data_IF_670145876837
#
_entry.id   IF_670145876837
#
_cell.length_a   1.000
_cell.length_b   1.000
_cell.length_c   1.000
_cell.angle_alpha   90.00
_cell.angle_beta   90.00
_cell.angle_gamma   90.00
#
_symmetry.space_group_name_H-M   'P 1'
#
loop_
_entity.id
_entity.type
_entity.pdbx_description
1 polymer ?
#
# COMPACT_ATOMS: atom_id res chain seq x y z
N UNK A 1 6.87 9.67 5.85
CA UNK A 1 8.59 9.58 6.02
C UNK A 1 9.29 10.17 5.00
N UNK A 2 10.43 11.31 5.40
CA UNK A 2 11.35 11.96 4.24
C UNK A 2 12.71 11.05 4.60
N UNK A 3 12.82 9.84 4.73
CA UNK A 3 14.37 9.76 5.24
C UNK A 3 14.97 10.19 6.77
N UNK A 4 16.20 10.80 6.26
CA UNK A 4 16.55 11.57 7.51
C UNK A 4 15.84 13.00 7.55
N UNK A 5 14.96 13.35 7.22
CA UNK A 5 14.58 14.47 7.46
C UNK A 5 13.30 14.82 8.43
N UNK A 6 13.24 15.55 9.56
CA UNK A 6 12.34 15.66 10.38
C UNK A 6 10.70 16.07 9.55
N UNK A 7 9.93 15.30 10.26
CA UNK A 7 8.15 16.13 9.71
C UNK A 7 8.63 17.34 9.47
N UNK A 8 7.53 17.72 8.65
CA UNK A 8 7.57 19.54 9.29
C UNK A 8 6.56 19.64 10.23
N UNK A 9 6.93 21.44 10.70
CA UNK A 9 5.91 21.52 11.72
C UNK A 9 4.66 22.11 11.31
N UNK A 10 4.79 22.52 9.95
CA UNK A 10 3.66 23.29 9.54
C UNK A 10 2.52 21.88 9.05
N UNK A 11 1.00 22.07 9.20
CA UNK A 11 0.64 21.13 8.95
C UNK A 11 -0.61 21.80 7.91
N UNK A 12 -1.20 20.43 7.48
CA UNK A 12 -2.48 20.95 6.70
C UNK A 12 -3.32 19.65 6.57
N UNK A 13 -4.82 20.16 6.33
CA UNK A 13 -5.67 19.05 6.42
C UNK A 13 -5.77 18.40 4.77
N UNK A 14 -5.44 17.49 4.82
CA UNK A 14 -5.24 15.94 3.56
C UNK A 14 -6.43 15.12 3.85
N UNK A 15 -6.33 14.60 2.77
CA UNK A 15 -7.70 13.57 2.37
C UNK A 15 -6.33 12.58 1.48
N UNK A 16 -6.50 11.25 2.21
CA UNK A 16 -5.47 10.51 1.86
C UNK A 16 -6.59 9.49 1.21
N UNK A 17 -5.75 9.40 -0.71
CA UNK A 17 -6.52 8.17 -1.21
C UNK A 17 -5.72 7.52 -1.95
N UNK A 18 -6.43 6.17 -2.34
CA UNK A 18 -5.35 5.07 -3.28
C UNK A 18 -5.21 5.82 -4.47
N UNK A 19 -5.23 5.42 -5.60
CA UNK A 19 -4.86 5.04 -6.70
C UNK A 19 -6.30 4.65 -7.59
N UNK A 20 -7.01 4.08 -7.15
CA UNK A 20 -7.95 3.43 -7.90
C UNK A 20 -9.10 4.36 -8.44
N UNK A 21 -9.84 4.16 -9.09
CA UNK A 21 -11.26 4.65 -9.93
C UNK A 21 -12.29 4.14 -9.10
N UNK A 22 -12.00 4.39 -7.47
CA UNK A 22 -13.25 3.62 -6.54
C UNK A 22 -13.42 4.38 -5.31
N UNK A 23 -14.83 4.98 -5.08
CA UNK A 23 -15.29 5.72 -4.23
C UNK A 23 -14.85 5.45 -2.77
N UNK A 24 -14.70 4.15 -2.88
CA UNK A 24 -14.21 3.36 -1.03
C UNK A 24 -12.54 3.75 -1.78
N UNK A 25 -11.98 3.95 -2.05
CA UNK A 25 -9.88 4.54 -2.19
C UNK A 25 -10.07 5.33 -1.38
N UNK A 26 -10.32 5.43 -0.12
CA UNK A 26 -10.13 6.43 0.42
C UNK A 26 -9.55 5.61 2.39
N UNK A 27 -8.24 5.75 2.35
CA UNK A 27 -7.50 5.76 3.48
C UNK A 27 -7.84 6.47 4.75
N UNK A 28 -8.14 7.75 4.97
CA UNK A 28 -7.79 8.84 5.76
C UNK A 28 -9.03 10.08 4.99
N UNK A 29 -9.74 10.64 6.13
CA UNK A 29 -10.52 11.65 5.31
C UNK A 29 -10.14 12.88 5.89
N UNK A 30 -9.93 14.03 5.27
CA UNK A 30 -10.10 15.58 6.47
C UNK A 30 -9.30 15.27 7.69
N UNK A 31 -7.92 14.61 7.78
CA UNK A 31 -6.82 14.58 8.34
C UNK A 31 -5.88 16.09 8.66
N UNK A 32 -5.59 16.38 9.63
CA UNK A 32 -4.20 17.60 10.11
C UNK A 32 -3.53 16.39 10.19
N UNK A 33 -2.40 16.59 8.96
CA UNK A 33 -1.11 15.60 8.85
C UNK A 33 0.37 16.94 8.90
N UNK A 34 0.98 16.65 9.29
CA UNK A 34 2.77 17.36 8.78
C UNK A 34 2.64 17.67 7.11
N UNK A 35 2.60 18.45 6.81
CA UNK A 35 2.87 18.75 5.15
C UNK A 35 3.72 17.70 4.61
N UNK A 36 3.18 17.00 3.66
CA UNK A 36 3.15 16.09 2.58
C UNK A 36 3.49 16.44 1.61
N UNK A 37 4.93 15.75 0.82
CA UNK A 37 5.05 15.65 -0.25
C UNK A 37 5.23 14.99 -1.08
N UNK A 38 5.24 14.63 -2.73
CA UNK A 38 5.74 13.97 -3.64
C UNK A 38 6.92 13.05 -3.21
N UNK A 39 7.00 11.85 -3.02
CA UNK A 39 7.96 10.92 -2.52
C UNK A 39 8.19 10.47 -0.81
N UNK A 40 6.73 10.90 -0.23
CA UNK A 40 6.72 10.53 1.52
C UNK A 40 6.61 9.30 1.11
N UNK A 41 6.78 8.63 2.17
CA UNK A 41 6.52 7.52 3.03
C UNK A 41 5.11 7.53 3.96
N UNK A 42 3.88 7.25 4.00
CA UNK A 42 2.99 7.02 4.74
C UNK A 42 3.01 6.05 5.59
N UNK A 43 2.43 5.91 6.66
CA UNK A 43 2.12 4.68 7.08
C UNK A 43 0.97 4.48 8.21
N UNK A 44 0.05 3.68 7.98
CA UNK A 44 -1.33 3.13 8.85
C UNK A 44 -1.27 2.21 9.97
N UNK A 45 -1.00 2.77 11.26
CA UNK A 45 -0.90 2.02 12.32
C UNK A 45 -2.30 0.94 12.73
N UNK A 46 -1.50 0.19 13.22
CA UNK A 46 -2.79 -1.30 13.52
C UNK A 46 -3.07 -1.58 12.57
N UNK A 47 -2.97 -1.43 11.45
CA UNK A 47 -3.81 -2.03 10.17
C UNK A 47 -3.33 -3.54 9.84
N UNK A 48 -2.15 -4.18 10.17
CA UNK A 48 -1.06 -5.33 9.75
C UNK A 48 -2.07 -6.31 9.16
N UNK A 49 -2.65 -6.92 9.78
CA UNK A 49 -3.85 -7.97 9.56
C UNK A 49 -4.68 -7.75 8.25
N UNK A 50 -5.37 -6.42 8.36
CA UNK A 50 -6.02 -6.50 7.12
C UNK A 50 -5.10 -5.62 5.64
N UNK A 51 -3.98 -5.55 5.75
CA UNK A 51 -3.04 -4.61 4.82
C UNK A 51 -3.39 -5.64 3.60
N UNK A 52 -2.83 -6.73 3.40
CA UNK A 52 -2.94 -8.12 2.54
C UNK A 52 -3.93 -8.55 2.05
N UNK A 53 -4.38 -8.41 3.41
CA UNK A 53 -6.31 -9.62 3.56
C UNK A 53 -6.93 -8.73 2.54
N UNK A 54 -7.25 -7.43 2.43
CA UNK A 54 -8.22 -6.08 2.39
C UNK A 54 -7.46 -6.05 0.76
N UNK A 55 -6.39 -6.67 -0.09
CA UNK A 55 -5.66 -6.21 -1.22
C UNK A 55 -6.42 -6.95 -2.14
N UNK A 56 -6.82 -6.47 -3.00
CA UNK A 56 -6.75 -7.51 -4.77
C UNK A 56 -6.42 -6.47 -5.64
N UNK A 57 -7.01 -7.45 -7.04
CA UNK A 57 -5.83 -7.05 -7.96
C UNK A 57 -6.91 -6.60 -8.79
N UNK A 58 -8.19 -5.28 -8.27
CA UNK A 58 -8.75 -4.23 -8.85
C UNK A 58 -8.13 -3.24 -10.21
N UNK A 59 -8.36 -3.14 -10.90
CA UNK A 59 -8.16 -2.60 -12.00
C UNK A 59 -5.96 -2.71 -12.73
N UNK A 60 -6.37 -4.61 -12.06
CA UNK A 60 -5.03 -5.24 -12.91
C UNK A 60 -3.97 -4.68 -11.55
N UNK A 61 -4.11 -4.28 -10.48
CA UNK A 61 -3.31 -4.08 -9.76
C UNK A 61 -2.14 -4.82 -8.91
N UNK A 62 -1.02 -4.81 -8.91
CA UNK A 62 -0.76 -6.17 -8.10
C UNK A 62 -0.46 -5.59 -7.03
N UNK A 63 -1.03 -7.22 -5.76
CA UNK A 63 -1.01 -7.40 -4.68
C UNK A 63 0.38 -6.89 -3.94
N UNK A 64 0.54 -6.04 -2.68
CA UNK A 64 1.95 -5.86 -2.05
C UNK A 64 2.87 -6.76 -1.20
N UNK A 65 4.12 -6.97 -1.02
CA UNK A 65 4.79 -8.06 -0.03
C UNK A 65 4.29 -7.34 1.16
N UNK A 66 4.63 -8.63 1.91
CA UNK A 66 4.37 -8.66 3.31
C UNK A 66 5.59 -8.72 4.21
N UNK A 67 5.65 -8.08 5.04
CA UNK A 67 6.88 -8.42 5.69
C UNK A 67 6.40 -8.73 7.67
N UNK A 68 7.23 -9.30 8.10
CA UNK A 68 7.26 -9.02 9.60
C UNK A 68 8.76 -8.71 10.50
N UNK A 69 8.37 -7.87 11.33
CA UNK A 69 9.28 -7.23 12.32
C UNK A 69 9.51 -8.17 13.36
N UNK A 70 10.54 -8.85 14.03
CA UNK A 70 10.25 -9.69 14.89
C UNK A 70 10.23 -8.82 16.03
N UNK A 71 10.85 -9.75 17.37
CA UNK A 71 10.89 -8.54 19.03
C UNK A 71 12.33 -7.86 18.76
N UNK A 72 13.43 -9.26 18.13
CA UNK A 72 14.52 -8.54 18.15
C UNK A 72 15.09 -7.23 16.70
N UNK A 73 13.92 -6.83 16.04
CA UNK A 73 14.14 -5.87 15.08
C UNK A 73 14.06 -6.19 13.64
N UNK A 74 14.96 -7.53 13.76
CA UNK A 74 14.97 -8.58 12.42
C UNK A 74 13.70 -8.34 11.38
N UNK A 75 14.07 -7.76 10.62
CA UNK A 75 13.11 -7.69 8.91
C UNK A 75 13.09 -8.70 8.37
N UNK A 76 12.04 -9.71 7.92
CA UNK A 76 11.84 -10.93 7.48
C UNK A 76 10.88 -10.56 6.33
N UNK A 77 11.02 -10.61 4.97
CA UNK A 77 9.70 -10.79 4.33
C UNK A 77 8.76 -12.70 4.33
N UNK A 78 7.58 -11.83 4.43
CA UNK A 78 6.61 -13.12 4.28
C UNK A 78 6.21 -13.13 3.82
N UNK A 79 5.73 -12.70 2.63
CA UNK A 79 4.91 -13.23 1.25
C UNK A 79 5.72 -12.03 0.38
N UNK A 80 6.16 -12.20 -0.72
CA UNK A 80 6.02 -11.66 -2.06
C UNK A 80 5.44 -11.14 -3.00
N UNK A 81 6.17 -9.63 -2.91
CA UNK A 81 5.27 -8.94 -3.79
C UNK A 81 4.90 -9.53 -5.15
N UNK A 82 3.52 -9.43 -5.29
CA UNK A 82 2.86 -9.90 -7.10
C UNK A 82 3.66 -9.47 -8.11
N UNK A 83 4.31 -10.17 -9.27
CA UNK A 83 4.37 -9.38 -10.69
C UNK A 83 3.45 -10.00 -11.32
N UNK A 84 3.44 -9.77 -12.80
CA UNK A 84 2.69 -9.15 -13.67
C UNK A 84 2.00 -10.73 -14.07
N UNK A 85 3.37 -11.81 -13.85
CA UNK A 85 2.79 -13.33 -14.28
C UNK A 85 1.62 -13.97 -13.37
N UNK A 86 1.22 -13.17 -11.94
CA UNK A 86 0.57 -13.76 -10.79
C UNK A 86 -1.02 -13.53 -11.23
N UNK A 87 -0.81 -12.25 -12.47
CA UNK A 87 -1.90 -11.46 -12.83
C UNK A 87 -2.70 -12.80 -14.15
N UNK A 88 -1.49 -13.43 -14.98
CA UNK A 88 -2.19 -13.77 -15.69
C UNK A 88 -2.16 -15.33 -15.57
N UNK A 89 -1.81 -16.10 -14.19
CA UNK A 89 -1.36 -17.58 -13.95
C UNK A 89 -2.63 -18.44 -14.34
N UNK A 90 -3.97 -18.26 -14.44
CA UNK A 90 -5.02 -18.73 -14.48
C UNK A 90 -5.68 -18.27 -16.06
N UNK A 91 -5.18 -17.42 -16.69
CA UNK A 91 -5.47 -17.14 -17.96
C UNK A 91 -5.34 -18.14 -19.00
N UNK A 92 -6.33 -18.70 -19.54
CA UNK A 92 -6.56 -19.72 -20.50
C UNK A 92 -6.15 -19.00 -22.31
N UNK A 93 -5.21 -19.13 -22.89
CA UNK A 93 -5.38 -18.39 -24.13
C UNK A 93 -6.34 -18.77 -25.00
N UNK A 94 -6.97 -17.79 -26.10
CA UNK A 94 -8.28 -18.22 -26.35
C UNK A 94 -8.32 -18.87 -27.34
N UNK A 95 -7.28 -19.13 -28.04
CA UNK A 95 -6.81 -20.20 -29.11
C UNK A 95 -7.03 -21.65 -28.33
N UNK A 96 -7.31 -22.01 -27.16
CA UNK A 96 -7.31 -22.95 -26.20
C UNK A 96 -8.58 -23.25 -26.21
N UNK A 97 -9.24 -22.38 -25.75
CA UNK A 97 -11.08 -22.69 -25.52
C UNK A 97 -11.99 -23.30 -26.47
#
# INVERSE_FOLDING_TARGET
>A
YRGTEEPSEQTETVTIVGNICESGDILAKDRELPEIRKGDVLGILDAGAYGFTMSSNYNNRLRPAEIMIRENGQVVLTREREVLEDLMRHVIPLEEV
#
